data_IF_237719521687
#
_entry.id   IF_237719521687
#
_cell.length_a   1.000
_cell.length_b   1.000
_cell.length_c   1.000
_cell.angle_alpha   90.00
_cell.angle_beta   90.00
_cell.angle_gamma   90.00
#
_symmetry.space_group_name_H-M   'P 1'
#
loop_
_entity.id
_entity.type
_entity.pdbx_description
1 polymer ?
#
# COMPACT_ATOMS: atom_id res chain seq x y z
N UNK A 1 8.51 -9.59 -6.35
CA UNK A 1 8.72 -8.26 -5.86
C UNK A 1 7.13 -7.57 -5.98
N UNK A 2 6.15 -7.57 -5.38
CA UNK A 2 4.91 -7.24 -6.06
C UNK A 2 4.86 -5.61 -5.93
N UNK A 3 4.70 -4.93 -6.85
CA UNK A 3 4.36 -3.29 -7.10
C UNK A 3 2.88 -3.36 -7.08
N UNK A 4 2.19 -2.33 -6.08
CA UNK A 4 0.89 -1.83 -5.88
C UNK A 4 1.06 -0.48 -6.33
N UNK A 5 0.58 -0.28 -7.42
CA UNK A 5 0.48 1.36 -8.25
C UNK A 5 -0.90 1.94 -7.97
N UNK A 6 -0.84 2.74 -6.99
CA UNK A 6 -2.19 3.43 -6.52
C UNK A 6 -2.65 4.81 -7.31
N UNK A 7 -3.37 4.78 -8.16
CA UNK A 7 -3.46 6.30 -9.10
C UNK A 7 -5.00 6.92 -8.18
N UNK A 8 -4.53 7.55 -7.25
CA UNK A 8 -5.69 8.61 -6.82
C UNK A 8 -6.40 10.54 -7.86
N UNK A 9 -7.21 10.43 -7.50
CA UNK A 9 -7.29 11.91 -7.78
C UNK A 9 -6.69 12.64 -6.97
N UNK A 10 -6.38 14.11 -7.83
CA UNK A 10 -5.80 14.97 -7.49
C UNK A 10 -6.23 15.91 -6.62
N UNK A 11 -5.36 16.38 -5.25
CA UNK A 11 -6.25 17.22 -4.21
C UNK A 11 -7.06 16.61 -3.43
N UNK A 12 -7.74 15.22 -3.41
CA UNK A 12 -8.68 15.00 -2.80
C UNK A 12 -8.06 14.00 -1.52
N UNK A 13 -6.78 13.71 -1.71
CA UNK A 13 -6.42 13.16 -0.39
C UNK A 13 -5.45 13.52 0.39
N UNK A 14 -5.49 13.51 1.94
CA UNK A 14 -4.14 14.39 2.64
C UNK A 14 -2.56 13.80 2.79
N UNK A 15 -1.76 14.04 2.77
CA UNK A 15 -0.12 13.40 3.02
C UNK A 15 -0.69 11.95 3.89
N UNK A 16 -1.71 12.43 5.38
CA UNK A 16 -1.59 11.17 6.28
C UNK A 16 -2.21 10.19 5.41
N UNK A 17 -3.69 10.69 4.70
CA UNK A 17 -4.21 9.67 4.24
C UNK A 17 -3.59 8.52 2.75
N UNK A 18 -2.54 9.44 2.49
CA UNK A 18 -2.21 8.55 1.55
C UNK A 18 -1.21 7.52 2.33
N UNK A 19 -0.41 7.78 3.63
CA UNK A 19 -0.20 6.66 4.05
C UNK A 19 -1.11 5.89 4.51
N UNK A 20 -1.79 6.11 5.36
CA UNK A 20 -2.98 4.99 5.44
C UNK A 20 -3.03 3.91 4.79
N UNK A 21 -3.22 4.34 3.51
CA UNK A 21 -3.49 3.81 2.17
C UNK A 21 -2.72 3.03 1.86
N UNK A 22 -1.28 3.00 1.74
CA UNK A 22 -0.04 2.25 1.68
C UNK A 22 -0.03 1.36 3.00
N UNK A 23 0.15 1.54 4.04
CA UNK A 23 0.05 0.89 5.09
C UNK A 23 -1.51 -0.19 4.72
N UNK A 24 -2.48 0.19 4.67
CA UNK A 24 -3.17 -0.86 4.38
C UNK A 24 -3.43 -1.31 3.25
N UNK A 25 -3.01 -1.28 2.14
CA UNK A 25 -2.26 -2.34 1.26
C UNK A 25 -1.31 -3.05 1.44
N UNK A 26 -0.51 -3.04 2.30
CA UNK A 26 0.72 -3.38 2.90
C UNK A 26 0.07 -4.35 3.55
N UNK A 27 -0.83 -4.25 4.10
CA UNK A 27 -1.28 -4.98 5.21
C UNK A 27 -2.30 -6.63 4.43
N UNK A 28 -3.20 -5.82 3.74
CA UNK A 28 -3.79 -6.78 2.52
C UNK A 28 -2.95 -7.79 1.82
N UNK A 29 -1.88 -7.73 1.62
CA UNK A 29 -0.89 -8.07 1.66
C UNK A 29 -0.24 -9.15 1.99
N UNK A 30 -0.06 -8.95 2.83
CA UNK A 30 0.57 -9.55 4.15
C UNK A 30 -0.68 -10.39 4.91
N UNK A 31 -2.17 -9.77 4.38
CA UNK A 31 -2.88 -11.27 5.21
C UNK A 31 -3.16 -12.42 4.16
N UNK A 32 -2.88 -11.90 2.98
CA UNK A 32 -2.93 -13.13 1.79
C UNK A 32 -1.96 -14.20 1.79
N UNK A 33 -0.67 -13.38 1.65
CA UNK A 33 0.34 -13.83 1.09
C UNK A 33 1.42 -14.62 2.48
N UNK A 34 1.25 -13.84 3.68
CA UNK A 34 2.02 -13.77 4.51
C UNK A 34 2.91 -12.80 4.98
N UNK A 35 3.72 -12.63 6.81
CA UNK A 35 4.70 -11.42 6.55
C UNK A 35 5.74 -11.74 5.72
N UNK A 36 6.58 -12.76 4.80
CA UNK A 36 7.45 -12.74 4.06
C UNK A 36 6.95 -11.63 2.86
N UNK A 37 5.98 -11.30 2.83
CA UNK A 37 5.60 -9.93 1.56
C UNK A 37 5.50 -8.52 2.54
N UNK A 38 5.87 -8.59 3.21
CA UNK A 38 6.01 -6.82 4.00
C UNK A 38 7.05 -6.53 3.63
N UNK A 39 8.31 -6.94 3.35
CA UNK A 39 9.90 -6.27 3.09
C UNK A 39 9.96 -6.38 1.51
N UNK A 40 8.90 -6.91 0.99
CA UNK A 40 8.84 -7.23 -0.72
C UNK A 40 7.64 -6.14 -1.67
N UNK A 41 6.91 -6.34 -0.90
CA UNK A 41 5.62 -5.44 -1.08
C UNK A 41 6.27 -3.39 -1.03
N UNK A 42 6.28 -3.28 -2.36
CA UNK A 42 5.93 -1.67 -2.47
C UNK A 42 4.65 -1.01 -3.52
N UNK A 43 4.11 -0.33 -2.52
CA UNK A 43 3.20 0.60 -3.11
C UNK A 43 3.46 2.17 -3.09
N UNK A 44 3.07 2.69 -4.54
CA UNK A 44 3.39 4.01 -4.98
C UNK A 44 2.26 4.50 -5.65
#
# INVERSE_FOLDING_TARGET
>A
MPLVNVKVIEGVFSPQQKHEIIESLTEAMVSIEGENMRGVTWVV
#
